data_IF_832203816966
#
_entry.id   IF_832203816966
#
_cell.length_a   1.000
_cell.length_b   1.000
_cell.length_c   1.000
_cell.angle_alpha   90.00
_cell.angle_beta   90.00
_cell.angle_gamma   90.00
#
_symmetry.space_group_name_H-M   'P 1'
#
loop_
_entity.id
_entity.type
_entity.pdbx_description
1 polymer ?
#
# COMPACT_ATOMS: atom_id res chain seq x y z
N UNK A 1 -43.05 -9.44 19.16
CA UNK A 1 -42.70 -10.50 18.16
C UNK A 1 -41.85 -9.61 16.74
N UNK A 2 -42.57 -8.65 16.37
CA UNK A 2 -42.42 -7.55 15.19
C UNK A 2 -40.92 -6.93 15.17
N UNK A 3 -40.30 -6.51 16.34
CA UNK A 3 -39.40 -5.71 16.53
C UNK A 3 -38.46 -6.65 16.86
N UNK A 4 -38.11 -7.75 17.51
CA UNK A 4 -37.14 -8.77 17.01
C UNK A 4 -36.99 -9.28 15.72
N UNK A 5 -38.02 -9.99 14.99
CA UNK A 5 -37.63 -10.09 13.02
C UNK A 5 -36.92 -9.05 12.85
N UNK A 6 -37.43 -8.04 13.23
CA UNK A 6 -36.43 -6.88 12.12
C UNK A 6 -35.17 -6.44 12.51
N UNK A 7 -34.95 -7.03 13.93
CA UNK A 7 -33.12 -6.55 14.18
C UNK A 7 -32.88 -8.12 13.55
N UNK A 8 -33.57 -9.24 14.04
CA UNK A 8 -32.46 -9.98 13.43
C UNK A 8 -32.74 -9.96 12.32
N UNK A 9 -33.20 -9.34 11.29
CA UNK A 9 -33.22 -9.34 9.71
C UNK A 9 -32.56 -8.29 9.09
N UNK A 10 -31.87 -7.44 10.31
CA UNK A 10 -31.28 -6.30 10.12
C UNK A 10 -29.88 -6.68 10.47
N UNK A 11 -29.47 -7.39 11.57
CA UNK A 11 -28.21 -8.53 12.00
C UNK A 11 -27.81 -9.81 10.36
N UNK A 12 -28.89 -10.13 9.74
CA UNK A 12 -28.51 -10.93 9.35
C UNK A 12 -28.41 -10.45 7.50
N UNK A 13 -28.31 -9.33 7.38
CA UNK A 13 -28.27 -8.13 6.26
C UNK A 13 -27.10 -7.62 6.63
N UNK A 14 -26.35 -7.11 7.14
CA UNK A 14 -25.23 -6.62 7.58
C UNK A 14 -24.02 -7.62 8.15
N UNK A 15 -24.49 -9.03 8.05
CA UNK A 15 -23.17 -9.78 8.26
C UNK A 15 -23.66 -10.32 6.62
N UNK A 16 -24.72 -10.28 5.82
CA UNK A 16 -24.70 -10.88 4.43
C UNK A 16 -23.66 -10.22 3.52
N UNK A 17 -23.43 -8.62 3.96
CA UNK A 17 -22.76 -7.48 3.18
C UNK A 17 -21.39 -7.89 3.39
N UNK A 18 -21.25 -7.64 4.72
CA UNK A 18 -20.02 -8.20 5.14
C UNK A 18 -18.95 -8.60 4.94
N UNK A 19 -20.14 -9.79 4.62
CA UNK A 19 -19.19 -11.43 4.08
C UNK A 19 -19.22 -11.30 2.47
N UNK A 20 -20.04 -10.99 1.65
CA UNK A 20 -19.37 -10.55 -0.08
C UNK A 20 -18.89 -9.72 -0.07
N UNK A 21 -18.77 -8.70 1.35
CA UNK A 21 -17.44 -7.42 0.71
C UNK A 21 -16.08 -8.31 1.70
N UNK A 22 -15.91 -8.81 2.32
CA UNK A 22 -14.87 -9.94 2.85
C UNK A 22 -14.83 -10.77 1.13
N UNK A 23 -15.21 -11.41 1.27
CA UNK A 23 -15.23 -12.11 -0.51
C UNK A 23 -14.31 -11.21 -1.62
N UNK A 24 -15.46 -10.18 -1.86
CA UNK A 24 -14.28 -9.45 -2.87
C UNK A 24 -12.94 -8.71 -2.08
N UNK A 25 -13.04 -8.43 -1.10
CA UNK A 25 -11.20 -8.29 -0.67
C UNK A 25 -10.59 -9.35 -1.08
N UNK A 26 -11.13 -10.43 -0.34
CA UNK A 26 -10.00 -12.00 -0.68
C UNK A 26 -9.86 -12.40 -2.16
N UNK A 27 -10.75 -12.00 -2.92
CA UNK A 27 -10.41 -12.28 -3.79
C UNK A 27 -9.23 -10.96 -5.02
N UNK A 28 -10.09 -9.89 -4.88
CA UNK A 28 -8.77 -8.47 -5.57
C UNK A 28 -7.83 -8.71 -4.67
N UNK A 29 -7.61 -9.48 -3.19
CA UNK A 29 -6.44 -9.87 -2.73
C UNK A 29 -5.59 -10.37 -3.34
N UNK A 30 -6.04 -11.92 -4.30
CA UNK A 30 -5.38 -12.56 -4.70
C UNK A 30 -4.88 -12.59 -5.99
N UNK A 31 -6.14 -11.45 -6.96
CA UNK A 31 -6.15 -11.30 -8.02
C UNK A 31 -5.36 -10.25 -9.06
N UNK A 32 -4.55 -9.38 -8.02
CA UNK A 32 -3.53 -8.20 -8.50
C UNK A 32 -2.72 -8.67 -8.59
N UNK A 33 -2.17 -8.48 -10.10
CA UNK A 33 -1.13 -8.66 -10.95
C UNK A 33 0.28 -7.90 -10.52
N UNK A 34 1.38 -7.96 -10.87
CA UNK A 34 2.83 -7.11 -11.09
C UNK A 34 2.45 -6.60 -13.01
N UNK A 35 2.16 -5.25 -12.93
CA UNK A 35 2.55 -5.04 -14.13
C UNK A 35 4.23 -4.63 -14.54
N UNK A 36 4.71 -5.13 -15.94
CA UNK A 36 6.04 -4.44 -16.04
C UNK A 36 5.81 -3.20 -16.67
N UNK A 37 5.56 -2.06 -15.97
CA UNK A 37 5.71 -0.49 -16.67
C UNK A 37 6.44 0.01 -15.77
N UNK A 38 7.56 0.79 -16.77
CA UNK A 38 8.44 1.96 -16.22
C UNK A 38 7.62 2.37 -15.85
N UNK A 39 8.02 3.53 -14.80
CA UNK A 39 7.53 4.33 -14.18
C UNK A 39 8.50 5.68 -13.27
N UNK A 40 7.82 6.43 -12.90
CA UNK A 40 8.83 7.95 -12.55
C UNK A 40 9.71 7.46 -11.62
N UNK A 41 8.79 7.02 -10.46
CA UNK A 41 9.36 6.68 -8.73
C UNK A 41 8.75 4.97 -8.64
N UNK A 42 9.85 4.08 -7.94
CA UNK A 42 9.36 2.89 -7.20
C UNK A 42 9.09 3.84 -5.74
N UNK A 43 7.53 3.27 -5.12
CA UNK A 43 7.37 3.50 -3.78
C UNK A 43 7.42 2.08 -2.80
N UNK A 44 8.40 2.21 -1.77
CA UNK A 44 8.02 0.84 -0.58
C UNK A 44 7.66 1.30 0.37
N UNK A 45 6.25 0.21 0.70
CA UNK A 45 5.92 0.53 2.00
C UNK A 45 7.10 -0.36 2.52
N UNK A 46 7.80 0.08 3.60
CA UNK A 46 8.23 -0.91 4.15
C UNK A 46 7.86 -1.79 5.26
N UNK A 47 8.88 -2.22 6.33
CA UNK A 47 8.32 -3.47 7.55
C UNK A 47 7.42 -4.63 7.12
N UNK A 48 7.96 -5.37 6.00
CA UNK A 48 7.42 -6.74 5.55
C UNK A 48 9.08 -7.23 4.41
N UNK A 49 9.15 -8.26 4.75
CA UNK A 49 10.79 -8.86 4.04
C UNK A 49 10.21 -9.26 2.51
N UNK A 50 11.51 -8.99 2.03
CA UNK A 50 11.48 -8.99 0.54
C UNK A 50 11.08 -7.79 0.11
N UNK A 51 10.54 -6.18 0.12
CA UNK A 51 9.86 -5.65 -0.34
C UNK A 51 10.75 -4.49 -0.76
N UNK A 52 11.99 -4.58 0.40
CA UNK A 52 12.67 -3.01 0.18
C UNK A 52 13.44 -3.69 -1.10
N UNK A 53 14.17 -5.13 -1.02
CA UNK A 53 15.17 -5.73 -1.86
C UNK A 53 14.38 -5.75 -3.60
N UNK A 54 13.03 -5.68 -3.33
CA UNK A 54 12.57 -6.09 -4.71
C UNK A 54 12.60 -4.79 -5.39
N UNK A 55 12.49 -3.46 -4.32
CA UNK A 55 12.96 -2.39 -4.62
C UNK A 55 13.76 -1.88 -5.24
N UNK A 56 14.96 -1.81 -4.72
CA UNK A 56 16.27 -2.23 -5.30
C UNK A 56 16.90 -2.49 -6.31
N UNK A 57 15.85 -3.58 -6.66
CA UNK A 57 15.81 -4.90 -7.46
C UNK A 57 15.76 -3.96 -8.68
N UNK A 58 14.19 -3.74 -8.62
CA UNK A 58 14.05 -2.89 -9.88
C UNK A 58 14.50 -1.40 -10.37
N UNK A 59 14.85 -0.60 -8.86
CA UNK A 59 15.53 0.21 -9.07
C UNK A 59 17.04 0.14 -9.79
N UNK A 60 17.69 -0.68 -9.82
CA UNK A 60 19.03 -1.40 -10.32
C UNK A 60 18.85 -1.54 -12.19
N UNK A 61 17.02 -1.91 -12.05
CA UNK A 61 16.90 -2.92 -13.56
C UNK A 61 16.20 -1.34 -14.14
N UNK A 62 16.38 -0.41 -13.80
CA UNK A 62 16.06 1.24 -14.66
C UNK A 62 14.71 1.18 -14.69
N UNK A 63 13.51 0.57 -13.98
CA UNK A 63 12.06 0.27 -13.76
C UNK A 63 12.28 1.83 -13.44
N UNK A 64 12.79 2.70 -12.74
CA UNK A 64 11.72 3.99 -12.63
C UNK A 64 12.93 5.31 -12.00
N UNK A 65 13.16 6.40 -12.33
CA UNK A 65 14.08 7.26 -12.22
C UNK A 65 14.24 7.61 -10.33
N UNK A 66 13.04 7.09 -9.54
CA UNK A 66 13.62 7.30 -8.08
C UNK A 66 12.90 6.15 -7.45
N UNK A 67 13.78 6.00 -6.26
CA UNK A 67 13.41 4.66 -5.26
C UNK A 67 12.98 5.50 -3.62
N UNK A 68 11.92 6.09 -3.72
CA UNK A 68 11.91 6.12 -2.64
C UNK A 68 11.23 5.09 -1.22
N UNK A 69 12.31 4.40 -0.19
CA UNK A 69 11.69 4.05 1.19
C UNK A 69 11.47 4.84 1.89
N UNK A 70 9.87 3.96 2.40
CA UNK A 70 8.85 5.00 3.37
C UNK A 70 8.72 4.15 4.57
N UNK A 71 8.86 4.79 5.54
CA UNK A 71 8.83 4.17 6.95
C UNK A 71 9.61 3.20 7.80
N UNK A 72 11.20 3.24 6.71
CA UNK A 72 12.18 2.99 6.94
C UNK A 72 12.46 2.88 8.61
N UNK A 73 13.30 1.88 9.29
CA UNK A 73 13.55 1.89 10.54
C UNK A 73 14.50 3.17 11.04
N UNK A 74 14.54 4.32 11.87
CA UNK A 74 15.07 5.43 12.34
C UNK A 74 16.71 4.99 12.22
N UNK A 75 17.24 3.75 12.29
CA UNK A 75 18.79 3.48 12.41
C UNK A 75 19.26 3.01 11.27
N UNK A 76 18.46 2.69 10.46
CA UNK A 76 19.04 2.41 8.80
C UNK A 76 19.82 3.27 8.07
N UNK A 77 20.81 2.74 7.49
CA UNK A 77 21.59 3.83 6.71
C UNK A 77 21.32 3.47 5.21
N UNK A 78 21.18 4.40 4.47
CA UNK A 78 21.40 3.62 3.05
C UNK A 78 22.35 2.97 2.90
N UNK A 79 23.62 3.26 3.13
CA UNK A 79 24.90 2.30 2.63
C UNK A 79 24.74 0.74 3.75
N UNK A 80 23.64 0.75 4.74
CA UNK A 80 23.17 -0.56 4.73
C UNK A 80 22.37 -1.58 3.63
N UNK A 81 21.25 -0.38 2.96
CA UNK A 81 20.42 -1.01 1.94
C UNK A 81 20.73 -1.48 0.55
N UNK A 82 21.96 -0.36 0.29
CA UNK A 82 22.26 -0.20 -1.16
C UNK A 82 24.02 0.11 -0.79
N UNK A 83 24.51 -1.07 -1.59
CA UNK A 83 25.99 -1.44 -1.79
C UNK A 83 26.21 -0.85 -3.45
N UNK A 84 27.43 0.68 -3.23
CA UNK A 84 27.11 0.46 -4.79
C UNK A 84 28.31 -0.39 -5.28
N UNK A 85 28.18 -1.04 -6.93
CA UNK A 85 29.10 -1.47 -7.39
C UNK A 85 29.64 -1.17 -8.97
N UNK A 86 30.47 -1.05 -8.99
CA UNK A 86 30.84 -0.60 -10.15
C UNK A 86 30.25 -0.84 -11.53
N UNK A 87 29.86 -0.11 -12.12
CA UNK A 87 29.15 -0.71 -13.35
C UNK A 87 27.54 -0.77 -12.92
N UNK A 88 26.95 -0.53 -12.12
CA UNK A 88 25.63 -0.60 -11.85
C UNK A 88 24.93 0.46 -11.40
N UNK A 89 23.73 1.00 -11.38
CA UNK A 89 22.88 2.01 -11.27
C UNK A 89 23.67 2.59 -9.73
N UNK A 90 24.14 4.45 -9.58
CA UNK A 90 24.40 4.70 -8.26
C UNK A 90 23.27 4.44 -7.41
N UNK A 91 23.16 5.29 -6.12
CA UNK A 91 22.20 5.24 -5.20
C UNK A 91 21.75 6.55 -5.20
N UNK A 92 21.81 8.03 -6.08
CA UNK A 92 21.95 9.07 -6.14
C UNK A 92 20.33 9.09 -5.79
N UNK A 93 19.44 8.77 -6.62
CA UNK A 93 17.86 8.76 -6.75
C UNK A 93 17.59 7.85 -5.08
N UNK A 94 18.05 7.20 -4.48
CA UNK A 94 17.00 6.95 -3.45
C UNK A 94 17.13 7.60 -2.46
N UNK A 95 15.94 7.81 -1.68
CA UNK A 95 15.54 8.61 -0.85
C UNK A 95 14.89 7.82 0.54
N UNK A 96 15.10 7.92 2.01
CA UNK A 96 15.03 7.04 2.94
C UNK A 96 13.83 8.32 3.67
N UNK A 97 12.57 7.57 3.76
CA UNK A 97 11.72 8.01 4.58
C UNK A 97 11.75 8.09 6.05
N UNK A 98 11.98 8.02 7.20
CA UNK A 98 11.96 7.50 8.45
C UNK A 98 11.06 8.26 10.01
N UNK A 99 10.08 9.04 9.57
CA UNK A 99 9.36 9.89 10.27
C UNK A 99 7.82 9.10 10.48
N UNK A 100 7.40 8.65 9.48
CA UNK A 100 6.22 8.09 9.25
C UNK A 100 5.88 6.87 9.51
N UNK A 101 5.03 6.51 10.68
CA UNK A 101 4.66 5.16 11.33
C UNK A 101 3.37 4.79 11.08
N UNK A 102 2.76 5.09 10.08
CA UNK A 102 1.60 4.92 9.69
C UNK A 102 1.39 4.72 8.24
N UNK A 103 0.90 4.14 7.25
CA UNK A 103 0.01 4.10 6.30
C UNK A 103 -0.32 5.18 5.67
N UNK A 104 -0.97 6.35 6.41
CA UNK A 104 -1.62 7.08 5.70
C UNK A 104 -0.71 8.40 6.34
N UNK A 105 0.44 8.20 6.95
CA UNK A 105 1.55 9.20 7.21
C UNK A 105 2.64 8.45 5.71
N UNK A 106 2.90 7.61 5.45
CA UNK A 106 3.26 7.19 4.75
C UNK A 106 2.94 7.55 3.12
N UNK A 107 1.96 7.43 3.07
CA UNK A 107 1.04 8.30 1.74
C UNK A 107 1.29 10.10 1.76
N UNK A 108 1.20 10.39 3.00
CA UNK A 108 1.51 12.17 2.74
C UNK A 108 2.80 12.33 1.89
N UNK A 109 3.79 11.71 3.31
CA UNK A 109 5.71 12.00 3.02
C UNK A 109 5.71 11.44 1.46
N UNK A 110 4.91 10.48 0.55
CA UNK A 110 5.16 10.50 -1.03
C UNK A 110 4.61 11.54 -1.64
N UNK A 111 3.33 12.00 -0.90
CA UNK A 111 2.88 13.07 -1.88
C UNK A 111 3.37 14.16 -1.89
N UNK A 112 4.53 14.65 -0.92
CA UNK A 112 5.43 15.63 -0.76
C UNK A 112 6.79 15.69 -2.14
N UNK A 113 7.39 14.02 -1.64
CA UNK A 113 8.43 13.95 -2.83
C UNK A 113 7.93 14.27 -4.18
N UNK A 114 6.31 13.27 -4.74
CA UNK A 114 6.07 13.17 -5.78
C UNK A 114 5.47 14.82 -6.46
N UNK A 115 5.12 15.89 -5.67
CA UNK A 115 5.25 17.33 -5.91
C UNK A 115 6.38 18.05 -6.66
N UNK A 116 7.25 17.66 -5.65
CA UNK A 116 9.02 17.92 -5.16
C UNK A 116 9.78 17.56 -6.64
N UNK A 117 9.33 16.42 -6.52
CA UNK A 117 10.32 15.96 -8.31
C UNK A 117 9.40 15.57 -9.55
N UNK A 118 8.13 16.40 -9.38
CA UNK A 118 7.42 16.09 -10.39
C UNK A 118 6.73 14.39 -11.33
N UNK A 119 6.68 13.93 -10.27
CA UNK A 119 6.46 12.34 -10.62
C UNK A 119 5.08 12.37 -10.82
N UNK A 120 4.97 11.49 -12.06
CA UNK A 120 3.44 11.66 -12.60
C UNK A 120 3.09 10.15 -12.68
N UNK A 121 3.89 9.01 -12.49
CA UNK A 121 3.53 7.80 -12.18
C UNK A 121 4.42 7.09 -10.83
N UNK A 122 3.45 6.16 -10.38
CA UNK A 122 4.27 5.44 -9.33
C UNK A 122 3.78 4.19 -9.23
N UNK A 123 4.62 3.31 -9.08
CA UNK A 123 5.16 1.55 -9.04
C UNK A 123 4.86 1.20 -7.27
N UNK A 124 3.89 0.94 -6.59
CA UNK A 124 3.93 1.07 -5.19
C UNK A 124 3.97 -0.37 -5.08
N UNK A 125 4.88 -0.64 -4.14
CA UNK A 125 5.18 -2.02 -3.67
C UNK A 125 5.25 -2.04 -2.18
N UNK A 126 4.49 -3.40 -1.75
CA UNK A 126 4.23 -3.78 -0.62
C UNK A 126 3.36 -5.60 -0.58
N UNK A 127 3.66 -5.73 0.53
CA UNK A 127 2.65 -7.48 0.54
C UNK A 127 1.59 -6.98 -0.30
N UNK A 128 1.01 -8.48 -0.66
CA UNK A 128 0.11 -8.91 -2.02
C UNK A 128 -1.09 -8.31 -0.46
N UNK A 129 -1.16 -8.99 0.89
CA UNK A 129 -2.61 -8.59 1.63
C UNK A 129 -2.39 -7.12 2.19
N UNK A 130 -1.91 -6.56 1.92
CA UNK A 130 -1.68 -5.13 2.13
C UNK A 130 -2.03 -4.31 1.21
N UNK A 131 -1.91 -4.50 -0.20
CA UNK A 131 -2.04 -3.72 -1.59
C UNK A 131 -3.45 -3.45 -1.78
N UNK A 132 -4.38 -3.92 -1.07
CA UNK A 132 -5.92 -3.44 -1.56
C UNK A 132 -6.10 -2.05 -0.66
N UNK A 133 -6.01 -2.10 0.67
CA UNK A 133 -5.20 -0.57 1.86
C UNK A 133 -4.48 0.54 1.76
N UNK A 134 -3.14 -0.30 0.46
CA UNK A 134 -2.23 0.87 0.64
C UNK A 134 -3.26 1.66 -0.99
N UNK A 135 -3.38 1.08 -1.49
CA UNK A 135 -3.69 1.37 -2.86
C UNK A 135 -4.96 2.60 -2.70
N UNK A 136 -5.91 2.07 -1.79
CA UNK A 136 -7.35 2.93 -1.52
C UNK A 136 -6.71 4.22 -0.76
N UNK A 137 -5.72 4.09 0.26
CA UNK A 137 -5.09 5.24 0.63
C UNK A 137 -4.30 6.43 0.00
N UNK A 138 -3.33 5.72 -1.00
CA UNK A 138 -2.82 6.40 -1.78
C UNK A 138 -3.52 7.19 -2.51
N UNK A 139 -4.44 6.68 -3.59
CA UNK A 139 -5.28 7.26 -4.18
C UNK A 139 -6.55 7.86 -4.07
N UNK A 140 -6.21 8.41 -2.26
CA UNK A 140 -7.61 9.15 -1.56
C UNK A 140 -6.53 10.62 -1.16
N UNK A 141 -4.93 10.22 -1.37
CA UNK A 141 -3.94 10.89 -0.55
C UNK A 141 -3.26 11.88 -1.83
N UNK A 142 -2.88 11.01 -3.11
CA UNK A 142 -1.80 11.60 -3.95
C UNK A 142 -2.53 12.47 -5.21
N UNK A 143 -2.30 13.29 -6.03
CA UNK A 143 -3.13 14.02 -6.63
C UNK A 143 -3.56 12.98 -7.43
N UNK A 144 -4.47 13.55 -8.05
CA UNK A 144 -5.50 12.53 -9.14
C UNK A 144 -4.93 12.57 -10.66
N UNK A 145 -3.99 12.95 -10.84
CA UNK A 145 -3.17 12.57 -11.88
C UNK A 145 -2.21 11.69 -12.62
N UNK A 146 -1.84 11.66 -10.67
CA UNK A 146 -0.71 10.52 -10.64
C UNK A 146 -1.14 9.07 -11.06
N UNK A 147 -0.22 8.01 -12.01
CA UNK A 147 -0.83 6.74 -11.86
C UNK A 147 -0.20 6.01 -11.43
N UNK A 148 -1.06 4.94 -10.35
CA UNK A 148 -0.08 4.46 -9.42
C UNK A 148 -0.57 2.92 -10.12
N UNK A 149 0.59 2.19 -9.98
CA UNK A 149 1.20 0.73 -10.35
C UNK A 149 1.03 -0.12 -9.32
N UNK A 150 0.52 -1.08 -8.58
CA UNK A 150 0.43 -1.94 -7.75
C UNK A 150 1.69 -3.27 -8.20
N UNK A 151 2.41 -3.13 -7.20
CA UNK A 151 3.87 -4.36 -7.36
C UNK A 151 3.79 -5.22 -6.40
N UNK A 152 2.70 -5.85 -5.89
CA UNK A 152 2.69 -7.34 -4.78
C UNK A 152 3.84 -7.70 -4.49
N UNK A 153 4.38 -7.67 -3.52
CA UNK A 153 5.47 -8.70 -3.09
C UNK A 153 4.63 -10.05 -2.12
N UNK A 154 5.09 -11.47 -2.66
CA UNK A 154 4.40 -12.44 -1.75
C UNK A 154 5.52 -12.57 -0.45
N UNK A 155 4.07 -12.66 0.51
CA UNK A 155 4.71 -12.96 1.82
C UNK A 155 4.41 -14.42 2.29
N UNK A 156 5.78 -15.52 2.75
CA UNK A 156 5.34 -16.10 3.74
C UNK A 156 4.45 -16.52 4.68
N UNK A 157 3.64 -15.70 5.02
CA UNK A 157 2.44 -15.29 6.10
C UNK A 157 1.38 -15.28 5.41
N UNK A 158 0.87 -15.22 4.30
CA UNK A 158 -0.34 -15.40 3.39
C UNK A 158 -0.43 -16.63 2.30
N UNK A 159 -1.05 -17.73 2.90
CA UNK A 159 -1.13 -18.78 1.97
C UNK A 159 -2.14 -18.84 1.03
N UNK A 160 -2.26 -19.49 -0.04
CA UNK A 160 -3.47 -19.46 -1.10
C UNK A 160 -4.27 -20.16 -0.39
N UNK A 161 -3.96 -21.42 0.47
CA UNK A 161 -5.49 -21.87 1.25
C UNK A 161 -5.71 -21.15 2.26
N UNK A 162 -5.88 -20.00 2.26
CA UNK A 162 -5.60 -19.24 3.95
C UNK A 162 -6.71 -19.47 4.77
N UNK A 163 -7.74 -20.10 4.46
CA UNK A 163 -8.63 -20.79 4.99
C UNK A 163 -8.43 -21.74 6.20
N UNK A 164 -7.54 -22.53 5.37
CA UNK A 164 -6.81 -23.66 6.29
C UNK A 164 -5.77 -23.54 6.85
N UNK A 165 -5.42 -22.22 7.18
CA UNK A 165 -4.14 -21.48 7.78
C UNK A 165 -4.65 -20.35 9.00
N UNK A 166 -4.74 -20.57 10.05
CA UNK A 166 -5.59 -19.82 11.23
C UNK A 166 -4.42 -17.94 11.14
N UNK A 167 -2.70 -18.30 11.20
CA UNK A 167 -2.18 -17.13 10.56
C UNK A 167 -2.80 -16.36 9.15
N UNK A 168 -2.84 -16.80 8.25
CA UNK A 168 -3.64 -16.09 6.90
C UNK A 168 -4.69 -15.69 6.70
N UNK A 169 -5.91 -15.85 7.71
CA UNK A 169 -7.28 -16.09 7.84
C UNK A 169 -7.30 -14.75 9.29
N UNK A 170 -6.51 -14.39 9.84
CA UNK A 170 -5.99 -13.51 10.98
C UNK A 170 -5.80 -12.29 10.01
N UNK A 171 -4.73 -12.86 9.23
CA UNK A 171 -3.46 -11.52 8.59
C UNK A 171 -5.30 -10.73 7.56
N UNK A 172 -5.65 -11.68 6.75
CA UNK A 172 -6.84 -10.86 5.95
C UNK A 172 -7.85 -10.50 6.14
N UNK A 173 -8.61 -11.05 7.50
CA UNK A 173 -9.82 -10.61 8.47
C UNK A 173 -8.70 -9.10 9.28
N UNK A 174 -7.66 -8.80 9.74
CA UNK A 174 -7.21 -7.81 10.24
C UNK A 174 -6.79 -6.73 9.09
N UNK A 175 -6.46 -7.01 7.93
CA UNK A 175 -6.11 -6.25 6.70
C UNK A 175 -7.60 -5.87 6.61
N UNK A 176 -9.11 -6.55 6.34
CA UNK A 176 -10.13 -5.85 5.56
C UNK A 176 -10.78 -5.21 6.77
N UNK A 177 -11.01 -5.16 7.74
CA UNK A 177 -11.08 -4.41 8.94
C UNK A 177 -10.36 -2.71 8.68
N UNK A 178 -9.30 -2.88 8.57
CA UNK A 178 -8.56 -1.76 8.67
C UNK A 178 -8.83 -1.20 7.25
N UNK A 179 -9.03 -1.86 6.01
CA UNK A 179 -9.93 -1.22 4.73
C UNK A 179 -10.79 -0.80 4.74
N UNK A 180 -11.84 -1.35 5.42
CA UNK A 180 -13.42 -0.88 6.05
C UNK A 180 -13.47 0.33 6.79
N UNK A 181 -12.26 0.41 8.02
CA UNK A 181 -11.99 1.35 8.46
C UNK A 181 -11.68 2.79 7.96
N UNK A 182 -10.44 2.52 6.76
CA UNK A 182 -10.07 3.43 5.71
C UNK A 182 -11.23 4.05 4.69
N UNK A 183 -12.07 3.05 4.03
CA UNK A 183 -13.17 3.10 3.30
C UNK A 183 -14.09 4.19 4.13
N UNK A 184 -14.32 3.80 5.14
CA UNK A 184 -15.44 4.79 5.59
C UNK A 184 -14.77 6.56 6.47
N UNK A 185 -13.73 6.11 6.95
CA UNK A 185 -12.63 7.63 6.78
C UNK A 185 -13.26 8.62 5.34
N UNK A 186 -12.61 7.66 4.62
CA UNK A 186 -12.40 8.89 3.33
C UNK A 186 -13.98 8.74 2.67
N UNK A 187 -14.98 8.29 3.10
CA UNK A 187 -16.28 8.70 2.41
C UNK A 187 -16.77 9.90 3.24
N UNK A 188 -16.27 10.08 4.64
CA UNK A 188 -17.01 11.34 5.42
C UNK A 188 -15.53 12.41 5.74
N UNK A 189 -14.58 12.18 5.47
CA UNK A 189 -13.22 12.92 5.77
C UNK A 189 -12.67 13.84 4.42
N UNK A 190 -12.98 13.21 3.44
CA UNK A 190 -12.61 13.41 2.09
C UNK A 190 -12.26 14.87 1.64
N UNK A 191 -13.08 16.01 2.23
CA UNK A 191 -12.96 17.15 2.24
C UNK A 191 -11.64 18.42 3.32
N UNK A 192 -11.19 17.48 3.99
CA UNK A 192 -10.18 17.89 4.96
C UNK A 192 -8.52 17.35 4.78
N UNK A 193 -8.82 16.71 4.20
CA UNK A 193 -7.37 15.87 3.44
C UNK A 193 -7.12 16.98 1.88
N UNK A 194 -7.81 17.75 1.67
CA UNK A 194 -7.39 18.64 0.73
C UNK A 194 -6.52 19.18 0.58
N UNK A 195 -5.25 19.47 -0.15
CA UNK A 195 -4.27 20.34 -0.14
C UNK A 195 -4.65 21.43 0.13
N UNK A 196 -4.38 22.29 1.08
CA UNK A 196 -4.07 23.78 1.23
C UNK A 196 -3.37 23.67 0.13
N UNK A 197 -3.27 24.63 -1.13
CA UNK A 197 -2.68 25.27 -1.88
C UNK A 197 -1.91 26.10 -1.45
N UNK A 198 -0.93 25.80 -1.12
CA UNK A 198 0.20 27.01 -0.83
C UNK A 198 0.78 27.52 -2.22
N UNK A 199 -0.18 28.75 -2.51
CA UNK A 199 0.44 29.41 -3.55
C UNK A 199 1.40 30.29 -3.44
#
# INVERSE_FOLDING_TARGET
MSIIKGILFLLALIFLVTTVLFVDFVYQTFSVRQRDVKTDAIVVLTGGRGRVEEGIKLYRQHSADWLFLVGVDPSVRKADLFRETPGQRDGSGIFLEKVSRNTLENALYVREFIVRKKVGSVKLITSRYHMKRAILIFENILPKNIAIYPHPVDSKNLKEEWWSHSGSSKLLLGEFYKYCLFRFFFLFASGELRPVTIL
#
